data_IF_018643274744
#
_entry.id   IF_018643274744
#
_cell.length_a   1.000
_cell.length_b   1.000
_cell.length_c   1.000
_cell.angle_alpha   90.00
_cell.angle_beta   90.00
_cell.angle_gamma   90.00
#
_symmetry.space_group_name_H-M   'P 1'
#
loop_
_entity.id
_entity.type
_entity.pdbx_description
1 polymer ?
#
# COMPACT_ATOMS: atom_id res chain seq x y z
N UNK A 1 28.95 29.20 -6.05
CA UNK A 1 27.88 27.72 -6.34
C UNK A 1 27.15 27.97 -5.38
N UNK A 2 26.15 28.74 -5.46
CA UNK A 2 24.84 28.03 -4.64
C UNK A 2 24.49 26.66 -4.73
N UNK A 3 24.33 25.98 -3.20
CA UNK A 3 23.23 24.80 -3.47
C UNK A 3 21.84 24.51 -3.90
N UNK A 4 21.09 24.29 -4.36
CA UNK A 4 19.96 24.63 -4.42
C UNK A 4 19.17 23.37 -3.57
N UNK A 5 18.42 24.34 -2.18
CA UNK A 5 17.79 24.05 -1.44
C UNK A 5 16.38 23.72 -1.74
N UNK A 6 16.85 22.61 -2.36
CA UNK A 6 15.27 21.31 -2.90
C UNK A 6 13.94 21.67 -2.11
N UNK A 7 12.98 22.74 -2.42
CA UNK A 7 11.87 22.79 -2.06
C UNK A 7 11.05 21.85 -2.23
N UNK A 8 10.99 21.46 -0.49
CA UNK A 8 9.53 20.52 -0.38
C UNK A 8 8.50 20.03 -1.24
N UNK A 9 8.79 18.80 -1.94
CA UNK A 9 7.99 18.57 -3.02
C UNK A 9 6.59 17.61 -2.16
N UNK A 10 6.18 17.46 -1.21
CA UNK A 10 5.09 17.08 -0.68
C UNK A 10 4.09 17.88 -1.24
N UNK A 11 3.07 16.82 -1.74
CA UNK A 11 1.70 17.23 -2.43
C UNK A 11 0.88 17.03 -1.42
N UNK A 12 0.45 17.75 -0.45
CA UNK A 12 -0.95 17.15 0.31
C UNK A 12 -2.05 17.16 -0.10
N UNK A 13 -2.53 18.09 -1.01
CA UNK A 13 -3.85 18.28 -1.72
C UNK A 13 -3.33 16.36 -2.78
N UNK A 14 -2.43 16.14 -3.38
CA UNK A 14 -2.67 15.15 -4.29
C UNK A 14 -2.38 13.78 -3.29
N UNK A 15 -1.98 13.49 -2.27
CA UNK A 15 -2.04 12.75 -1.49
C UNK A 15 -3.75 12.37 -0.92
N UNK A 16 -4.37 13.44 -0.76
CA UNK A 16 -5.80 13.32 -0.08
C UNK A 16 -6.45 12.96 -1.85
N UNK A 17 -6.57 13.35 -2.96
CA UNK A 17 -7.17 13.07 -4.04
C UNK A 17 -6.43 11.31 -4.68
N UNK A 18 -5.03 11.00 -4.69
CA UNK A 18 -5.04 9.47 -4.70
C UNK A 18 -5.66 8.65 -3.92
N UNK A 19 -5.88 8.88 -2.51
CA UNK A 19 -6.13 8.21 -1.68
C UNK A 19 -8.30 7.93 -1.92
N UNK A 20 -8.66 9.06 -2.10
CA UNK A 20 -10.42 9.35 -2.16
C UNK A 20 -10.46 8.56 -3.41
N UNK A 21 -9.57 8.77 -4.54
CA UNK A 21 -9.56 7.87 -5.66
C UNK A 21 -9.81 6.34 -5.53
N UNK A 22 -8.71 5.72 -4.97
CA UNK A 22 -8.32 4.72 -4.56
C UNK A 22 -9.84 3.92 -3.79
N UNK A 23 -10.36 4.76 -2.74
CA UNK A 23 -11.61 4.23 -2.31
C UNK A 23 -12.85 4.05 -3.55
N UNK A 24 -12.64 4.59 -4.09
CA UNK A 24 -14.10 4.50 -5.10
C UNK A 24 -13.68 3.16 -6.07
N UNK A 25 -12.07 3.10 -6.77
CA UNK A 25 -11.69 2.14 -7.48
C UNK A 25 -11.43 0.59 -6.55
N UNK A 26 -11.06 0.51 -5.24
CA UNK A 26 -11.17 -0.67 -4.22
C UNK A 26 -12.00 -1.45 -4.49
N UNK A 27 -13.64 -0.62 -4.42
CA UNK A 27 -14.70 -0.92 -4.33
C UNK A 27 -14.97 -1.85 -5.61
N UNK A 28 -14.71 -1.23 -7.07
CA UNK A 28 -14.98 -1.68 -7.71
C UNK A 28 -14.41 -3.41 -8.17
N UNK A 29 -13.11 -2.91 -8.05
CA UNK A 29 -11.59 -4.36 -8.12
C UNK A 29 -12.26 -4.98 -7.05
N UNK A 30 -12.55 -4.98 -5.99
CA UNK A 30 -13.31 -5.99 -4.72
C UNK A 30 -14.63 -6.86 -5.63
N UNK A 31 -15.51 -6.14 -6.23
CA UNK A 31 -16.38 -6.94 -6.83
C UNK A 31 -15.85 -8.16 -8.40
N UNK A 32 -14.74 -7.78 -8.86
CA UNK A 32 -14.53 -7.85 -10.33
C UNK A 32 -13.36 -9.05 -10.37
N UNK A 33 -12.89 -9.67 -8.31
CA UNK A 33 -12.23 -10.38 -8.22
C UNK A 33 -12.80 -11.55 -7.57
N UNK A 34 -12.75 -13.01 -7.68
CA UNK A 34 -13.23 -13.87 -6.84
C UNK A 34 -13.28 -13.52 -5.05
N UNK A 35 -14.06 -13.97 -4.90
CA UNK A 35 -14.55 -13.43 -3.13
C UNK A 35 -13.34 -14.58 -2.15
N UNK A 36 -12.78 -13.30 -1.11
CA UNK A 36 -12.11 -13.96 -0.42
C UNK A 36 -12.80 -15.46 0.60
N UNK A 37 -12.51 -16.38 0.43
CA UNK A 37 -13.07 -17.42 1.09
C UNK A 37 -12.23 -17.89 2.19
N UNK A 38 -11.05 -17.10 2.36
CA UNK A 38 -10.24 -17.49 4.21
C UNK A 38 -10.73 -15.89 4.97
N UNK A 39 -11.98 -16.60 5.71
CA UNK A 39 -12.53 -15.84 7.14
C UNK A 39 -11.18 -15.93 7.95
N UNK A 40 -10.87 -17.24 8.56
CA UNK A 40 -10.03 -16.88 9.59
C UNK A 40 -8.90 -15.77 9.83
N UNK A 41 -8.44 -16.05 9.01
CA UNK A 41 -6.66 -15.70 9.10
C UNK A 41 -6.96 -13.89 8.06
N UNK A 42 -6.37 -13.00 8.72
CA UNK A 42 -5.71 -11.98 8.24
C UNK A 42 -4.59 -11.63 7.48
N UNK A 43 -4.09 -11.34 6.58
CA UNK A 43 -3.24 -10.83 6.14
C UNK A 43 -2.74 -9.00 6.83
N UNK A 44 -3.76 -8.10 7.15
CA UNK A 44 -3.60 -7.22 7.56
C UNK A 44 -3.96 -7.52 9.04
N UNK A 45 -2.77 -7.34 9.97
CA UNK A 45 -2.86 -7.37 11.63
C UNK A 45 -2.57 -6.47 12.27
N UNK A 46 -3.50 -5.96 13.38
CA UNK A 46 -3.59 -4.90 14.10
C UNK A 46 -1.90 -4.20 13.95
N UNK A 47 -1.05 -5.04 14.85
CA UNK A 47 0.24 -5.28 14.99
C UNK A 47 1.18 -4.64 13.89
N UNK A 48 1.06 -5.13 12.75
CA UNK A 48 1.37 -4.72 11.37
C UNK A 48 0.87 -2.99 11.34
N UNK A 49 -0.63 -2.26 11.88
CA UNK A 49 -1.06 -1.36 11.48
C UNK A 49 -0.15 -0.19 12.41
N UNK A 50 0.16 -0.80 13.64
CA UNK A 50 1.15 0.41 14.60
C UNK A 50 2.49 0.30 14.03
N UNK A 51 2.91 -0.58 13.47
CA UNK A 51 3.77 -0.50 12.58
C UNK A 51 3.92 0.35 11.45
N UNK A 52 2.84 -0.03 10.65
CA UNK A 52 2.75 1.13 9.38
C UNK A 52 2.58 2.79 9.66
N UNK A 53 2.10 2.98 11.32
CA UNK A 53 2.42 4.12 11.21
C UNK A 53 3.52 4.67 11.88
N UNK A 54 3.93 3.78 12.71
CA UNK A 54 5.50 4.15 13.28
C UNK A 54 6.77 4.29 12.67
N UNK A 55 6.67 3.20 11.16
CA UNK A 55 7.90 2.55 10.91
C UNK A 55 7.79 3.22 9.35
N UNK A 56 8.60 3.70 9.04
CA UNK A 56 8.25 4.31 7.90
C UNK A 56 8.83 2.88 6.66
N UNK A 57 9.85 2.17 7.00
CA UNK A 57 10.01 0.95 6.21
C UNK A 57 9.40 0.08 6.54
N UNK A 58 8.46 -0.05 7.19
CA UNK A 58 7.02 -0.79 6.83
C UNK A 58 6.47 -0.85 6.21
N UNK A 59 5.94 1.02 6.18
CA UNK A 59 4.41 1.37 5.33
C UNK A 59 5.03 0.91 3.90
N UNK A 60 6.27 1.98 3.63
CA UNK A 60 7.43 1.49 2.11
C UNK A 60 7.54 -0.13 1.78
N UNK A 61 7.81 -1.00 2.62
CA UNK A 61 7.50 -2.29 2.38
C UNK A 61 6.09 -2.53 1.92
N UNK A 62 5.19 -2.37 2.78
CA UNK A 62 3.89 -2.91 2.35
C UNK A 62 2.80 -2.40 1.59
N UNK A 63 3.50 -1.19 0.74
CA UNK A 63 2.80 -0.72 -0.25
C UNK A 63 3.54 -1.19 -1.26
N UNK A 64 4.98 -1.17 -1.54
CA UNK A 64 5.56 -2.04 -2.17
C UNK A 64 5.23 -3.67 -2.53
N UNK A 65 4.72 -4.23 -1.48
CA UNK A 65 4.52 -5.36 -1.37
C UNK A 65 3.28 -6.03 -2.21
N UNK A 66 2.25 -4.26 -2.06
CA UNK A 66 0.79 -5.00 -3.08
C UNK A 66 1.17 -4.40 -4.63
N UNK A 67 2.03 -3.93 -4.74
CA UNK A 67 2.62 -2.97 -6.27
C UNK A 67 2.92 -4.70 -6.35
N UNK A 68 4.22 -5.14 -6.02
CA UNK A 68 5.14 -6.18 -7.09
C UNK A 68 4.50 -7.20 -6.85
N UNK A 69 3.21 -7.71 -5.97
CA UNK A 69 3.16 -8.77 -5.66
C UNK A 69 1.47 -9.27 -5.69
N UNK A 70 0.35 -8.61 -5.89
CA UNK A 70 -1.08 -8.29 -5.25
C UNK A 70 -1.14 -7.73 -6.60
N UNK A 71 -0.76 -6.51 -6.99
CA UNK A 71 -1.53 -6.17 -8.57
C UNK A 71 -1.36 -6.21 -9.79
N UNK A 72 0.33 -7.15 -9.26
CA UNK A 72 1.22 -7.36 -10.63
C UNK A 72 0.79 -8.90 -10.62
N UNK A 73 -0.14 -9.18 -10.55
CA UNK A 73 -0.92 -11.01 -10.96
C UNK A 73 -2.05 -10.42 -10.82
N UNK A 74 -2.91 -9.32 -10.78
CA UNK A 74 -4.05 -9.11 -12.11
C UNK A 74 -3.86 -9.36 -13.37
N UNK A 75 -4.67 -9.52 -13.53
CA UNK A 75 -5.17 -9.48 -15.62
C UNK A 75 -4.54 -8.58 -15.84
N UNK A 76 -3.95 -8.26 -16.92
CA UNK A 76 -3.30 -7.21 -17.94
C UNK A 76 -4.81 -6.68 -18.42
N UNK A 77 -5.23 -4.89 -17.98
CA UNK A 77 -6.09 -4.38 -18.01
C UNK A 77 -5.94 -2.88 -17.32
N UNK A 78 -6.70 -2.40 -17.34
CA UNK A 78 -6.81 -0.59 -16.56
C UNK A 78 -6.33 -0.96 -14.92
N UNK A 79 -7.43 -1.83 -14.40
CA UNK A 79 -7.32 -1.96 -12.82
C UNK A 79 -5.82 -2.13 -12.87
N UNK A 80 -5.34 -2.99 -13.04
CA UNK A 80 -3.61 -3.40 -12.86
C UNK A 80 -3.08 -2.22 -12.81
N UNK A 81 -3.10 -1.15 -14.31
CA UNK A 81 -2.18 -0.53 -14.29
C UNK A 81 -2.22 1.04 -13.74
N UNK A 82 -3.94 1.10 -13.20
CA UNK A 82 -4.21 2.51 -12.13
C UNK A 82 -3.64 2.02 -10.90
N UNK A 83 -3.73 0.30 -10.06
CA UNK A 83 -3.77 0.27 -8.87
C UNK A 83 -2.10 0.08 -8.40
N UNK A 84 -1.78 0.07 -9.74
CA UNK A 84 0.26 0.46 -9.73
C UNK A 84 0.75 1.43 -9.77
N UNK A 85 0.09 2.57 -10.77
CA UNK A 85 0.48 3.88 -10.59
C UNK A 85 0.64 4.38 -9.09
N UNK A 86 -0.97 4.50 -8.77
CA UNK A 86 -1.70 4.70 -7.77
C UNK A 86 -0.55 4.56 -6.31
N UNK A 87 -0.49 3.42 -6.26
CA UNK A 87 0.65 3.23 -5.03
C UNK A 87 2.04 3.70 -5.46
N UNK A 88 2.46 3.34 -6.67
CA UNK A 88 3.23 4.09 -6.78
C UNK A 88 3.69 5.83 -6.50
N UNK A 89 2.39 6.55 -7.34
CA UNK A 89 2.13 7.64 -6.57
C UNK A 89 2.26 7.76 -5.48
N UNK A 90 2.03 7.55 -4.33
CA UNK A 90 0.97 7.84 -3.13
C UNK A 90 2.86 7.37 -2.41
N UNK A 91 3.60 6.01 -2.56
CA UNK A 91 4.68 6.56 -1.66
C UNK A 91 5.82 7.30 -2.34
N UNK A 92 5.68 8.20 -3.45
CA UNK A 92 6.87 8.59 -4.11
C UNK A 92 6.46 10.21 -3.41
N UNK A 93 5.11 10.05 -3.44
CA UNK A 93 4.51 11.61 -2.77
C UNK A 93 4.43 11.76 -1.15
N UNK A 94 4.28 10.36 -0.77
CA UNK A 94 4.91 10.05 1.28
C UNK A 94 5.80 10.39 1.53
N UNK A 95 7.19 9.57 1.08
CA UNK A 95 8.26 9.72 1.16
C UNK A 95 9.05 11.53 0.40
N UNK A 96 8.07 12.15 -0.17
CA UNK A 96 8.39 13.64 -0.27
C UNK A 96 8.41 14.52 0.89
N UNK A 97 7.43 13.87 1.38
CA UNK A 97 6.46 14.63 2.88
C UNK A 97 7.10 14.27 3.94
N UNK A 98 7.41 13.01 4.24
CA UNK A 98 8.26 11.86 5.32
C UNK A 98 9.43 11.61 4.83
N UNK A 99 10.37 12.26 4.36
CA UNK A 99 12.07 10.92 3.79
C UNK A 99 11.79 9.44 4.48
N UNK A 100 12.19 8.77 4.33
CA UNK A 100 12.58 7.58 4.44
C UNK A 100 13.93 7.19 4.29
N UNK A 101 14.70 6.57 5.06
CA UNK A 101 15.70 5.77 4.48
C UNK A 101 15.69 4.69 3.31
N UNK A 102 16.06 4.70 2.43
CA UNK A 102 16.29 3.64 1.55
C UNK A 102 16.62 2.24 2.41
N UNK A 103 15.82 0.78 2.43
CA UNK A 103 16.14 -0.14 3.00
C UNK A 103 15.79 -1.45 2.60
N UNK A 104 17.05 -1.89 1.97
CA UNK A 104 16.55 -3.54 1.45
C UNK A 104 16.65 -4.56 1.98
N UNK A 105 16.76 -4.29 3.34
CA UNK A 105 16.58 -5.61 4.29
C UNK A 105 14.99 -5.54 4.56
N UNK A 106 14.33 -6.82 4.68
CA UNK A 106 12.66 -7.13 4.67
C UNK A 106 12.23 -6.93 5.96
N UNK A 107 11.63 -6.37 6.74
CA UNK A 107 11.39 -6.22 7.78
C UNK A 107 10.85 -7.03 8.25
N UNK A 108 10.76 -7.71 9.52
CA UNK A 108 10.19 -8.71 10.32
C UNK A 108 8.68 -8.85 10.16
N UNK A 109 8.05 -7.57 9.89
CA UNK A 109 6.28 -7.92 10.03
C UNK A 109 6.10 -8.12 8.29
N UNK A 110 6.78 -7.17 7.55
CA UNK A 110 6.50 -7.85 6.28
C UNK A 110 6.86 -8.87 5.94
N UNK A 111 7.98 -9.46 6.25
CA UNK A 111 8.28 -10.86 6.06
C UNK A 111 7.62 -12.15 6.36
N UNK A 112 6.76 -11.61 7.48
CA UNK A 112 5.71 -12.48 8.30
C UNK A 112 4.67 -12.56 7.00
N UNK A 113 4.15 -10.84 6.98
CA UNK A 113 3.28 -10.91 6.17
C UNK A 113 3.22 -11.91 4.67
N UNK A 114 4.45 -11.82 3.88
CA UNK A 114 4.62 -12.17 2.56
C UNK A 114 4.55 -13.68 2.74
N UNK A 115 5.43 -14.31 4.17
CA UNK A 115 5.26 -15.60 4.04
C UNK A 115 4.06 -16.33 4.03
N UNK A 116 2.99 -15.37 4.63
CA UNK A 116 1.19 -15.95 5.01
C UNK A 116 0.48 -15.90 3.66
N UNK A 117 1.15 -14.70 2.45
CA UNK A 117 0.62 -14.28 1.62
C UNK A 117 0.67 -15.91 0.43
N UNK A 118 2.56 -16.27 0.68
CA UNK A 118 2.98 -17.04 -0.27
C UNK A 118 2.06 -18.55 0.03
N UNK A 119 1.73 -18.91 1.69
CA UNK A 119 1.25 -20.21 2.32
C UNK A 119 -0.11 -20.26 1.36
N UNK A 120 -0.73 -19.06 0.97
CA UNK A 120 -2.54 -19.13 0.74
C UNK A 120 -2.45 -19.39 -1.13
N UNK A 121 -0.97 -19.29 -1.69
CA UNK A 121 -1.03 -19.28 -2.90
C UNK A 121 -2.10 -17.88 -3.42
N UNK A 122 -2.81 -18.63 -4.92
CA UNK A 122 -3.64 -17.69 -5.67
C UNK A 122 -5.03 -17.05 -4.58
N UNK A 123 -5.33 -17.63 -3.44
CA UNK A 123 -6.56 -17.11 -2.80
C UNK A 123 -5.78 -16.10 -1.84
N UNK A 124 -4.05 -16.06 -1.74
CA UNK A 124 -3.66 -14.81 -1.55
C UNK A 124 -4.03 -13.73 -1.79
N UNK A 125 -4.05 -13.19 -2.94
CA UNK A 125 -4.43 -12.42 -3.84
C UNK A 125 -5.56 -11.76 -3.74
N UNK A 126 -6.69 -12.59 -3.81
CA UNK A 126 -8.17 -12.28 -3.62
C UNK A 126 -8.23 -11.74 -2.23
N UNK A 127 -7.64 -12.33 -1.16
CA UNK A 127 -7.39 -11.78 0.17
C UNK A 127 -7.05 -10.93 0.30
N UNK A 128 -5.92 -10.28 -0.26
CA UNK A 128 -5.16 -9.18 -0.21
C UNK A 128 -6.16 -8.02 -0.71
N UNK A 129 -6.97 -7.95 -2.29
CA UNK A 129 -7.40 -7.00 -2.40
C UNK A 129 -8.62 -6.80 -1.48
N UNK A 130 -9.53 -8.02 -0.88
CA UNK A 130 -10.86 -7.99 0.01
C UNK A 130 -10.19 -7.20 0.94
N UNK A 131 -9.04 -7.51 1.22
CA UNK A 131 -8.23 -6.51 2.63
C UNK A 131 -7.99 -5.04 2.51
N UNK A 132 -8.25 -4.37 1.56
CA UNK A 132 -8.29 -3.29 1.10
C UNK A 132 -9.00 -2.35 1.56
N UNK A 133 -10.22 -2.32 2.11
CA UNK A 133 -10.85 -1.61 3.15
C UNK A 133 -10.05 -2.02 4.16
N UNK A 134 -8.80 -2.38 4.87
CA UNK A 134 -8.23 -2.12 5.76
C UNK A 134 -7.41 -1.54 5.65
N UNK A 135 -6.40 -1.73 4.53
CA UNK A 135 -5.20 -0.91 4.41
C UNK A 135 -5.87 0.63 3.62
N UNK A 136 -6.63 1.07 3.25
CA UNK A 136 -6.79 2.19 2.52
C UNK A 136 -7.10 3.12 3.83
N UNK A 137 -7.87 2.75 5.20
CA UNK A 137 -7.84 3.71 6.38
C UNK A 137 -6.48 3.47 6.60
N UNK A 138 -5.76 2.77 6.92
CA UNK A 138 -4.54 2.93 7.48
C UNK A 138 -3.64 4.14 6.56
N UNK A 139 -3.74 4.15 5.28
CA UNK A 139 -3.08 4.86 4.40
C UNK A 139 -3.37 6.28 4.73
N UNK A 140 -4.84 6.48 4.76
CA UNK A 140 -5.91 7.70 4.93
C UNK A 140 -5.19 8.35 6.28
N UNK A 141 -5.46 7.53 7.51
CA UNK A 141 -5.17 8.10 8.50
C UNK A 141 -3.55 8.69 8.76
N UNK A 142 -2.52 7.90 7.69
CA UNK A 142 -1.24 8.20 8.19
C UNK A 142 -0.86 9.69 7.10
N UNK A 143 -1.96 9.75 6.27
CA UNK A 143 -1.61 10.65 5.80
C UNK A 143 -1.95 11.64 6.28
N UNK A 144 -3.39 12.05 6.79
CA UNK A 144 -3.96 12.96 8.11
C UNK A 144 -2.87 13.30 9.15
N UNK A 145 -1.81 12.47 9.57
CA UNK A 145 -0.81 12.53 10.48
C UNK A 145 0.07 13.85 9.75
N UNK A 146 0.43 13.38 8.59
CA UNK A 146 1.16 14.21 7.90
C UNK A 146 1.28 15.77 6.92
N UNK A 147 -0.45 15.40 6.91
CA UNK A 147 -0.92 16.65 6.41
C UNK A 147 -1.32 17.95 7.81
#
# INVERSE_FOLDING_TARGET
>A
KKSPTGKHTCRKGLLSQVTENLYIKATSLKSSVPKDLIKTTRLLKKTTKMLFMTNCSVRDQLLSFYVKNVFSRLEVGSDKLYFITAFQVLQANMDACLPCAPSTRLTSAVRKLKRMFLKLGDQGIYKAIHELDILLPWIQTYIQTII
#
